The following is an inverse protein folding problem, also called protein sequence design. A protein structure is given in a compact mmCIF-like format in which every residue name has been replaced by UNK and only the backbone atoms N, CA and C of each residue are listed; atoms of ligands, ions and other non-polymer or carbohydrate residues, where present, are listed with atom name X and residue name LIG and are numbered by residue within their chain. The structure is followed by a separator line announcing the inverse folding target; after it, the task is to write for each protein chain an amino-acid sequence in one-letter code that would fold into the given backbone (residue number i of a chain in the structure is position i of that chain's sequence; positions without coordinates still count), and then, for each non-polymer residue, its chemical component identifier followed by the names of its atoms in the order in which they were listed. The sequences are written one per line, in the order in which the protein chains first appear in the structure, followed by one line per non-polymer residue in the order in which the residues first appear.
data_IF_299609298216
#
_entry.id   IF_299609298216
#
_cell.length_a   1.000
_cell.length_b   1.000
_cell.length_c   1.000
_cell.angle_alpha   90.00
_cell.angle_beta   90.00
_cell.angle_gamma   90.00
#
_symmetry.space_group_name_H-M   'P 1'
#
loop_
_entity.id
_entity.type
_entity.pdbx_description
1 polymer ?
#
# COMPACT_ATOMS: atom_id res chain seq x y z
N UNK A 1 52.73 23.95 -58.52
CA UNK A 1 51.57 24.02 -58.41
C UNK A 1 50.87 23.14 -57.27
N UNK A 2 50.00 23.88 -57.06
CA UNK A 2 49.47 24.17 -55.69
C UNK A 2 48.18 23.00 -55.65
N UNK A 3 47.80 22.51 -54.73
CA UNK A 3 46.48 22.42 -54.60
C UNK A 3 46.63 20.98 -53.04
N UNK A 4 47.37 21.45 -52.19
CA UNK A 4 46.71 20.18 -50.80
C UNK A 4 45.76 21.19 -50.18
N UNK A 5 44.67 21.21 -50.55
CA UNK A 5 43.13 21.26 -50.72
C UNK A 5 43.06 20.20 -49.29
N UNK A 6 43.04 21.05 -48.13
CA UNK A 6 42.98 20.82 -46.91
C UNK A 6 41.42 21.32 -46.62
N UNK A 7 40.62 20.75 -47.10
CA UNK A 7 39.45 20.13 -46.32
C UNK A 7 39.37 20.41 -44.64
N UNK A 8 39.67 21.24 -44.22
CA UNK A 8 39.32 21.57 -42.91
C UNK A 8 37.46 21.10 -42.88
N UNK A 9 37.71 19.85 -42.56
CA UNK A 9 35.94 19.53 -42.68
C UNK A 9 35.67 20.18 -41.11
N UNK A 10 34.76 21.35 -41.49
CA UNK A 10 34.30 21.84 -40.40
C UNK A 10 33.27 20.82 -39.39
N UNK A 11 34.22 20.72 -38.45
CA UNK A 11 33.86 19.58 -37.37
C UNK A 11 33.47 20.05 -36.45
N UNK A 12 32.56 19.57 -35.36
CA UNK A 12 31.92 20.75 -34.53
C UNK A 12 32.23 20.00 -33.41
N UNK A 13 32.33 20.59 -32.17
CA UNK A 13 32.86 19.84 -30.83
C UNK A 13 31.16 19.04 -30.64
N UNK A 14 31.39 17.88 -29.99
CA UNK A 14 30.38 16.87 -29.50
C UNK A 14 29.94 17.02 -28.13
N UNK A 15 30.40 18.23 -27.38
CA UNK A 15 29.33 18.44 -25.94
C UNK A 15 29.51 20.17 -26.28
N UNK A 16 29.59 21.27 -27.23
CA UNK A 16 29.35 22.29 -26.88
C UNK A 16 28.85 22.82 -28.40
N UNK A 17 29.11 22.04 -29.41
CA UNK A 17 28.89 22.92 -31.04
C UNK A 17 29.73 23.71 -31.68
N UNK A 18 30.80 23.76 -30.68
CA UNK A 18 31.81 24.97 -31.29
C UNK A 18 32.96 24.32 -32.10
N UNK A 19 33.77 25.52 -32.88
CA UNK A 19 34.44 24.90 -33.82
C UNK A 19 35.84 23.82 -33.08
N UNK A 20 36.17 23.02 -33.95
CA UNK A 20 37.45 22.23 -33.92
C UNK A 20 38.12 22.50 -34.63
N UNK A 21 38.62 23.72 -35.71
CA UNK A 21 40.02 23.93 -35.72
C UNK A 21 41.05 23.98 -35.03
N UNK A 22 42.02 23.70 -35.68
CA UNK A 22 43.63 23.27 -35.42
C UNK A 22 43.85 22.24 -33.87
N UNK A 23 42.26 21.02 -33.96
CA UNK A 23 42.13 19.87 -33.45
C UNK A 23 43.19 18.67 -34.71
N UNK A 24 43.08 17.87 -33.61
CA UNK A 24 43.80 17.06 -34.40
C UNK A 24 42.31 16.21 -35.13
N UNK A 25 42.66 15.42 -36.11
CA UNK A 25 41.46 14.72 -37.05
C UNK A 25 40.93 13.99 -36.11
N UNK A 26 41.38 13.47 -34.59
CA UNK A 26 40.46 12.53 -34.15
C UNK A 26 40.29 12.87 -32.55
N UNK A 27 40.42 14.58 -32.39
CA UNK A 27 39.65 15.07 -31.22
C UNK A 27 38.43 14.88 -31.44
N UNK A 28 37.28 14.96 -30.33
CA UNK A 28 36.47 14.49 -30.18
C UNK A 28 35.57 16.20 -29.24
N UNK A 29 36.50 16.75 -28.71
CA UNK A 29 36.14 18.00 -27.89
C UNK A 29 36.46 18.92 -28.10
N UNK A 30 36.15 20.64 -28.01
CA UNK A 30 37.31 21.34 -28.22
C UNK A 30 38.27 21.81 -27.56
N UNK A 31 37.50 21.49 -26.04
CA UNK A 31 38.86 21.38 -25.09
C UNK A 31 38.29 20.86 -23.93
N UNK A 32 40.01 20.57 -23.02
CA UNK A 32 39.63 19.50 -21.87
C UNK A 32 38.48 19.75 -20.90
N UNK A 33 38.22 20.91 -20.52
CA UNK A 33 36.52 21.23 -20.17
C UNK A 33 35.43 20.46 -21.04
N UNK A 34 35.42 20.72 -21.76
CA UNK A 34 34.27 20.07 -22.81
C UNK A 34 34.24 18.25 -22.85
N UNK A 35 35.14 17.91 -22.59
CA UNK A 35 35.48 16.87 -22.87
C UNK A 35 35.25 15.78 -21.35
N UNK A 36 35.34 16.50 -20.13
CA UNK A 36 35.35 16.31 -18.53
C UNK A 36 33.84 16.59 -18.64
N UNK A 37 33.02 18.00 -19.31
CA UNK A 37 31.23 17.33 -19.26
C UNK A 37 30.92 16.26 -19.60
N UNK A 38 31.32 16.37 -20.71
CA UNK A 38 30.61 15.17 -21.82
C UNK A 38 30.75 13.67 -20.55
N UNK A 39 32.03 13.31 -20.16
CA UNK A 39 32.27 12.43 -19.23
C UNK A 39 31.72 12.42 -18.42
N UNK A 40 31.27 13.66 -17.36
CA UNK A 40 30.50 13.49 -16.19
C UNK A 40 29.01 13.55 -16.53
N UNK A 41 28.66 13.78 -17.71
CA UNK A 41 27.19 13.87 -17.80
C UNK A 41 27.33 12.45 -18.47
N UNK A 42 27.41 11.97 -18.81
CA UNK A 42 27.54 10.00 -19.29
C UNK A 42 27.13 9.23 -17.84
N UNK A 43 28.85 9.47 -17.52
CA UNK A 43 28.54 8.79 -16.08
C UNK A 43 27.59 9.18 -15.04
N UNK A 44 27.35 10.49 -14.95
CA UNK A 44 25.99 10.70 -14.14
C UNK A 44 24.44 10.00 -14.81
N UNK A 45 24.63 10.18 -16.21
CA UNK A 45 23.37 9.15 -16.35
C UNK A 45 23.49 7.48 -16.46
N UNK A 46 24.96 6.86 -16.33
CA UNK A 46 24.90 6.13 -15.92
C UNK A 46 24.78 5.51 -14.53
N UNK A 47 25.35 6.39 -13.62
CA UNK A 47 24.63 6.39 -11.83
C UNK A 47 23.43 6.21 -12.06
N UNK A 48 22.56 6.81 -12.96
CA UNK A 48 21.65 7.20 -12.47
C UNK A 48 20.85 5.94 -13.03
N UNK A 49 20.75 5.18 -13.99
CA UNK A 49 20.06 4.21 -14.39
C UNK A 49 20.21 3.05 -13.98
N UNK A 50 21.75 3.00 -13.30
CA UNK A 50 22.40 1.68 -12.22
C UNK A 50 21.20 1.57 -11.17
N UNK A 51 21.50 3.33 -10.56
CA UNK A 51 20.63 3.42 -9.26
C UNK A 51 19.00 2.75 -9.49
N UNK A 52 18.33 3.47 -10.42
CA UNK A 52 17.46 3.06 -10.98
C UNK A 52 17.18 1.27 -10.97
N UNK A 53 17.92 0.78 -11.62
CA UNK A 53 17.97 -0.61 -11.90
C UNK A 53 18.21 -1.56 -10.64
N UNK A 54 19.10 -0.29 -9.34
CA UNK A 54 19.17 -1.48 -8.15
C UNK A 54 18.20 -1.43 -7.34
N UNK A 55 17.16 -0.22 -7.38
CA UNK A 55 15.92 0.03 -7.03
C UNK A 55 15.01 -1.08 -7.45
N UNK A 56 14.40 -1.10 -8.41
CA UNK A 56 13.45 -2.10 -9.25
C UNK A 56 13.62 -3.41 -9.07
N UNK A 57 15.55 -4.10 -8.90
CA UNK A 57 16.02 -4.90 -8.57
C UNK A 57 14.98 -5.01 -7.14
N UNK A 58 15.36 -4.80 -5.49
CA UNK A 58 15.18 -4.39 -4.82
C UNK A 58 13.87 -4.73 -4.43
N UNK A 59 12.77 -3.29 -5.39
CA UNK A 59 11.43 -3.54 -5.21
C UNK A 59 10.56 -5.12 -5.62
N UNK A 60 11.22 -5.84 -6.43
CA UNK A 60 10.46 -6.83 -6.78
C UNK A 60 11.25 -8.22 -5.70
N UNK A 61 12.22 -7.94 -5.28
CA UNK A 61 12.68 -8.80 -3.83
C UNK A 61 11.82 -8.62 -2.79
N UNK A 62 11.77 -7.26 -2.31
CA UNK A 62 10.76 -6.77 -1.18
C UNK A 62 9.40 -7.08 -1.27
N UNK A 63 8.89 -6.79 -2.89
CA UNK A 63 7.33 -7.42 -2.96
C UNK A 63 6.74 -8.82 -2.30
N UNK A 64 8.04 -9.42 -2.34
CA UNK A 64 8.06 -10.99 -1.92
C UNK A 64 7.89 -11.52 -0.22
N UNK A 65 8.49 -10.17 0.76
CA UNK A 65 8.49 -10.62 1.67
C UNK A 65 6.86 -9.96 2.40
N UNK A 66 6.77 -10.67 3.44
CA UNK A 66 5.47 -10.05 3.94
C UNK A 66 5.14 -8.57 3.98
N UNK A 67 5.97 -7.69 4.70
CA UNK A 67 6.05 -6.26 4.61
C UNK A 67 5.78 -5.88 3.51
N UNK A 68 6.33 -6.09 2.04
CA UNK A 68 6.20 -5.70 0.97
C UNK A 68 5.35 -6.19 0.37
N UNK A 69 4.14 -7.54 0.31
CA UNK A 69 2.92 -8.12 -0.07
C UNK A 69 2.17 -7.00 0.75
N UNK A 70 2.35 -6.54 1.81
CA UNK A 70 1.43 -6.10 2.75
C UNK A 70 1.02 -4.53 2.42
N UNK A 71 2.10 -3.91 1.88
CA UNK A 71 2.16 -2.29 1.15
C UNK A 71 1.79 -2.40 0.00
N UNK A 72 2.12 -3.72 -0.31
CA UNK A 72 1.02 -3.55 -2.05
C UNK A 72 -0.27 -3.80 -2.14
N UNK A 73 -0.65 -4.52 -1.11
CA UNK A 73 -2.01 -4.49 -0.31
C UNK A 73 -2.78 -3.12 -0.80
N UNK A 74 -2.16 -2.65 0.79
CA UNK A 74 -2.61 -1.11 1.43
C UNK A 74 -2.82 -0.48 0.29
N UNK A 75 -1.53 0.32 -1.12
CA UNK A 75 -1.60 0.77 -2.08
C UNK A 75 -2.61 0.30 -3.42
N UNK A 76 -3.06 -1.27 -3.19
CA UNK A 76 -4.51 -1.61 -4.06
C UNK A 76 -5.28 -1.13 -3.61
N UNK A 77 -5.90 -1.30 -1.74
CA UNK A 77 -6.86 -1.05 -1.10
C UNK A 77 -7.11 0.82 -1.28
N UNK A 78 -6.42 1.23 -0.90
CA UNK A 78 -6.15 2.57 -1.12
C UNK A 78 -6.72 3.19 -2.44
N UNK A 79 -6.37 2.73 -3.42
CA UNK A 79 -6.68 2.87 -5.03
C UNK A 79 -8.42 2.45 -5.00
N UNK A 80 -8.53 1.07 -4.96
CA UNK A 80 -9.55 0.62 -4.76
C UNK A 80 -10.90 1.44 -4.16
N UNK A 81 -10.45 1.75 -2.58
CA UNK A 81 -11.37 2.81 -1.75
C UNK A 81 -11.73 3.79 -2.42
N UNK A 82 -11.09 4.81 -3.12
CA UNK A 82 -10.56 6.22 -4.07
C UNK A 82 -11.62 6.08 -5.21
N UNK A 83 -11.79 4.56 -5.95
CA UNK A 83 -12.47 4.50 -7.39
C UNK A 83 -13.95 3.81 -6.72
N UNK A 84 -14.02 3.73 -5.86
CA UNK A 84 -15.80 3.44 -5.19
C UNK A 84 -16.04 4.73 -4.82
N UNK A 85 -15.48 5.94 -4.61
CA UNK A 85 -15.73 7.01 -4.26
C UNK A 85 -15.93 7.40 -2.73
N UNK A 86 -15.20 6.36 -2.05
CA UNK A 86 -15.32 6.30 -0.38
C UNK A 86 -14.50 8.05 0.45
N UNK A 87 -15.33 8.01 1.61
CA UNK A 87 -15.54 9.51 2.05
C UNK A 87 -14.21 10.07 2.55
N UNK A 88 -13.39 9.44 2.99
CA UNK A 88 -11.94 9.10 3.64
C UNK A 88 -11.37 7.66 2.93
N UNK A 89 -9.86 8.29 2.96
CA UNK A 89 -9.26 7.03 2.50
C UNK A 89 -7.54 7.59 3.31
N UNK A 90 -7.19 6.14 3.91
CA UNK A 90 -5.65 5.91 4.63
C UNK A 90 -4.90 5.17 3.70
N UNK A 91 -3.82 5.02 3.63
CA UNK A 91 -2.93 3.71 3.63
C UNK A 91 -2.88 2.69 4.87
N UNK A 92 -4.18 1.95 4.49
CA UNK A 92 -4.32 0.83 5.98
C UNK A 92 -3.42 -0.48 5.69
N UNK A 93 -2.59 -0.58 6.43
CA UNK A 93 -1.61 -2.15 6.21
C UNK A 93 -2.46 -3.29 7.13
N UNK A 94 -2.65 -4.18 6.57
CA UNK A 94 -3.58 -5.55 7.27
C UNK A 94 -2.86 -6.11 8.64
N UNK A 95 -1.69 -6.02 8.64
CA UNK A 95 -0.93 -6.71 9.75
C UNK A 95 -1.24 -5.52 10.52
N UNK A 96 -1.60 -4.13 10.60
CA UNK A 96 -2.05 -3.47 11.61
C UNK A 96 -3.36 -3.70 12.12
N UNK A 97 -4.06 -4.01 11.50
CA UNK A 97 -5.52 -3.80 11.73
C UNK A 97 -5.82 -4.81 12.46
N UNK A 98 -5.08 -5.94 12.05
CA UNK A 98 -4.78 -7.57 12.42
C UNK A 98 -4.14 -7.79 14.35
N UNK A 99 -3.56 -7.02 14.34
CA UNK A 99 -2.50 -6.81 15.35
C UNK A 99 -3.10 -5.83 16.71
N UNK A 100 -3.91 -5.09 15.99
CA UNK A 100 -4.50 -4.30 16.80
C UNK A 100 -6.18 -4.79 17.59
N UNK A 101 -6.39 -5.47 16.59
CA UNK A 101 -7.96 -6.71 16.80
C UNK A 101 -7.77 -8.10 17.97
N UNK A 102 -6.15 -8.29 18.02
CA UNK A 102 -5.87 -9.57 18.86
C UNK A 102 -5.97 -11.07 17.68
N UNK A 103 -5.78 -10.43 16.55
CA UNK A 103 -6.44 -11.61 15.25
C UNK A 103 -7.40 -12.32 15.78
N UNK A 104 -8.27 -11.36 16.17
CA UNK A 104 -9.83 -12.05 16.16
C UNK A 104 -10.97 -11.44 15.01
N UNK A 105 -11.85 -12.52 14.83
CA UNK A 105 -12.76 -11.78 13.58
C UNK A 105 -13.98 -11.20 14.70
N UNK A 106 -14.18 -9.54 14.33
CA UNK A 106 -14.85 -9.00 14.67
C UNK A 106 -16.41 -9.47 14.44
N UNK A 107 -16.61 -10.29 13.63
CA UNK A 107 -17.80 -10.55 12.98
C UNK A 107 -18.51 -11.63 13.46
N UNK A 108 -17.52 -12.63 14.43
CA UNK A 108 -17.80 -13.71 14.97
C UNK A 108 -17.26 -14.29 16.30
N UNK A 109 -16.33 -13.35 16.74
CA UNK A 109 -15.54 -13.29 17.63
C UNK A 109 -14.62 -14.36 17.53
N UNK A 110 -14.46 -15.35 16.64
CA UNK A 110 -13.31 -16.16 16.93
C UNK A 110 -12.02 -16.15 16.32
N UNK A 111 -10.99 -16.65 16.33
CA UNK A 111 -10.06 -16.25 15.95
C UNK A 111 -9.19 -16.68 14.67
N UNK A 112 -8.80 -15.74 14.20
CA UNK A 112 -8.37 -16.15 12.50
C UNK A 112 -6.73 -16.57 12.39
N UNK A 113 -6.80 -17.18 11.49
CA UNK A 113 -5.52 -17.58 11.09
C UNK A 113 -4.37 -16.43 10.44
N UNK A 114 -3.69 -16.81 11.06
CA UNK A 114 -2.40 -15.75 11.02
C UNK A 114 -1.45 -15.50 9.74
N UNK A 115 -2.05 -16.38 8.67
CA UNK A 115 -1.55 -16.42 7.46
C UNK A 115 -2.61 -15.83 6.61
N UNK A 116 -2.61 -14.89 5.63
CA UNK A 116 -3.32 -14.77 4.72
C UNK A 116 -3.44 -14.92 3.37
N UNK A 117 -4.94 -15.97 3.00
CA UNK A 117 -4.71 -16.61 1.62
C UNK A 117 -5.90 -16.49 1.42
N UNK A 118 -6.35 -17.60 0.76
CA UNK A 118 -7.70 -18.26 0.28
C UNK A 118 -8.05 -19.15 0.95
N UNK A 119 -7.48 -19.89 2.62
CA UNK A 119 -8.47 -20.46 3.74
C UNK A 119 -9.18 -19.76 4.09
N UNK A 120 -10.57 -20.26 4.32
CA UNK A 120 -11.92 -19.42 5.10
C UNK A 120 -12.00 -18.69 6.47
N UNK A 121 -10.68 -19.45 7.03
CA UNK A 121 -10.64 -19.16 8.37
C UNK A 121 -9.39 -18.46 8.48
N UNK A 122 -8.88 -17.39 7.27
CA UNK A 122 -8.03 -16.75 6.89
C UNK A 122 -8.10 -15.23 7.21
N UNK A 123 -7.07 -14.62 8.25
CA UNK A 123 -7.65 -13.31 8.53
C UNK A 123 -8.17 -12.19 6.86
N UNK A 124 -8.70 -11.47 7.26
CA UNK A 124 -8.84 -10.30 6.08
C UNK A 124 -9.69 -8.81 6.67
N UNK A 125 -9.34 -8.27 6.10
CA UNK A 125 -9.78 -6.61 6.56
C UNK A 125 -10.85 -6.55 5.65
N UNK A 126 -11.73 -6.08 6.54
CA UNK A 126 -13.40 -5.67 6.40
C UNK A 126 -13.88 -4.23 6.86
N UNK A 127 -14.90 -3.97 6.12
CA UNK A 127 -15.26 -2.76 6.49
C UNK A 127 -16.75 -2.53 7.47
N UNK A 128 -16.51 -1.66 8.70
CA UNK A 128 -17.18 -1.50 9.56
C UNK A 128 -18.86 -1.34 8.96
N UNK A 129 -18.49 -0.18 8.24
CA UNK A 129 -19.36 0.14 7.13
C UNK A 129 -18.87 0.20 5.72
N UNK A 130 -19.52 -0.87 4.98
CA UNK A 130 -19.13 -1.22 3.52
C UNK A 130 -18.87 0.64 2.51
N UNK A 131 -17.98 0.23 1.58
CA UNK A 131 -17.80 1.32 0.88
C UNK A 131 -19.12 1.70 0.15
N UNK A 132 -19.59 0.57 -0.06
CA UNK A 132 -20.95 1.09 -0.98
C UNK A 132 -22.36 1.94 -0.20
N UNK A 133 -21.99 1.64 1.05
CA UNK A 133 -23.10 2.57 2.33
C UNK A 133 -22.51 3.60 2.55
N UNK A 134 -21.48 4.15 1.68
CA UNK A 134 -20.56 5.27 2.49
C UNK A 134 -19.62 5.42 3.22
N UNK A 135 -19.71 3.87 3.25
CA UNK A 135 -18.35 3.70 4.69
C UNK A 135 -17.11 4.59 3.99
N UNK A 136 -16.07 4.69 4.58
CA UNK A 136 -14.97 5.09 4.38
C UNK A 136 -13.48 4.10 4.99
N UNK A 137 -12.53 4.17 3.79
CA UNK A 137 -11.04 3.14 4.19
C UNK A 137 -10.21 3.97 5.43
N UNK A 138 -10.64 4.06 6.17
CA UNK A 138 -9.82 4.51 7.45
C UNK A 138 -9.43 2.88 8.41
N UNK A 139 -8.53 3.35 9.26
CA UNK A 139 -8.16 2.59 10.64
C UNK A 139 -9.62 2.32 11.81
N UNK A 140 -9.99 3.37 11.69
CA UNK A 140 -11.17 3.87 12.45
C UNK A 140 -12.88 2.58 11.97
N UNK A 141 -12.48 2.73 10.07
CA UNK A 141 -13.63 2.01 9.85
C UNK A 141 -13.43 0.46 9.26
N UNK A 142 -11.95 0.07 9.60
CA UNK A 142 -11.56 -1.05 9.09
C UNK A 142 -11.68 -2.41 10.25
N UNK A 143 -11.57 -3.34 10.19
CA UNK A 143 -11.99 -4.38 11.17
C UNK A 143 -11.35 -6.02 10.30
N UNK A 144 -10.50 -6.79 11.53
CA UNK A 144 -10.40 -7.81 11.35
C UNK A 144 -11.29 -8.56 10.91
N UNK A 145 -11.56 -9.77 10.02
CA UNK A 145 -12.32 -10.88 10.06
C UNK A 145 -12.13 -12.01 9.23
N UNK A 146 -13.10 -12.96 9.39
CA UNK A 146 -12.86 -14.14 9.01
C UNK A 146 -12.50 -14.20 6.92
N UNK A 147 -12.12 -14.70 6.10
CA UNK A 147 -12.21 -14.67 4.84
C UNK A 147 -13.89 -14.99 4.54
N UNK A 148 -14.38 -16.09 5.00
CA UNK A 148 -15.55 -16.55 4.87
C UNK A 148 -16.22 -15.64 5.52
N UNK A 149 -16.43 -15.37 6.80
CA UNK A 149 -17.68 -14.03 7.36
C UNK A 149 -17.29 -12.82 6.66
N UNK A 150 -16.77 -12.39 6.20
CA UNK A 150 -16.62 -11.41 5.60
C UNK A 150 -17.25 -11.49 3.92
N UNK A 151 -17.03 -12.41 3.07
CA UNK A 151 -17.90 -12.81 1.88
C UNK A 151 -18.95 -13.70 1.73
N UNK A 152 -19.19 -14.42 2.94
CA UNK A 152 -20.09 -15.44 2.07
C UNK A 152 -21.55 -14.39 3.55
N UNK A 153 -21.05 -14.10 4.76
CA UNK A 153 -21.82 -13.71 5.63
C UNK A 153 -22.06 -12.46 6.00
N UNK A 154 -21.32 -11.42 5.98
CA UNK A 154 -21.36 -10.00 6.19
C UNK A 154 -22.04 -9.52 4.17
N UNK A 155 -20.80 -9.50 3.35
CA UNK A 155 -20.85 -9.17 1.91
C UNK A 155 -21.14 -7.57 1.90
N UNK A 156 -22.46 -6.81 1.87
CA UNK A 156 -22.73 -5.57 1.84
C UNK A 156 -23.56 -4.84 2.73
N UNK A 157 -23.45 -5.96 3.83
CA UNK A 157 -24.18 -5.58 5.12
C UNK A 157 -23.34 -4.51 6.39
N UNK A 158 -23.48 -3.61 7.13
CA UNK A 158 -22.92 -3.11 8.32
C UNK A 158 -22.43 -4.10 8.94
N UNK A 159 -21.29 -3.84 10.15
CA UNK A 159 -21.07 -4.87 10.81
C UNK A 159 -22.08 -4.96 12.19
N UNK A 160 -23.09 -3.36 11.83
CA UNK A 160 -23.97 -3.73 13.09
C UNK A 160 -25.55 -4.21 12.65
N UNK A 161 -25.78 -4.19 11.37
CA UNK A 161 -26.57 -4.83 10.51
C UNK A 161 -26.06 -6.78 10.56
N UNK A 162 -24.94 -7.00 10.35
CA UNK A 162 -24.42 -7.98 10.78
C UNK A 162 -25.00 -8.92 12.17
N UNK A 163 -24.21 -7.69 12.91
CA UNK A 163 -24.79 -8.34 14.36
C UNK A 163 -26.20 -8.22 15.04
N UNK A 164 -27.20 -7.41 14.50
CA UNK A 164 -28.30 -7.12 14.85
C UNK A 164 -28.96 -8.85 14.10
N UNK A 165 -28.66 -9.43 12.95
CA UNK A 165 -29.27 -10.21 12.78
C UNK A 165 -28.67 -11.70 13.22
N UNK A 166 -28.12 -11.46 13.95
CA UNK A 166 -26.73 -12.47 14.91
C UNK A 166 -27.37 -12.42 15.99
N UNK A 167 -27.99 -11.58 16.67
CA UNK A 167 -28.32 -11.74 17.89
C UNK A 167 -29.94 -11.58 18.05
N UNK A 168 -30.44 -11.55 16.81
CA UNK A 168 -31.75 -12.23 16.67
C UNK A 168 -31.51 -13.72 16.85
N UNK A 169 -30.73 -14.30 16.50
CA UNK A 169 -30.53 -15.68 15.91
C UNK A 169 -30.01 -16.63 17.07
N UNK A 170 -29.04 -15.68 18.34
CA UNK A 170 -28.33 -16.64 19.20
C UNK A 170 -28.60 -15.50 20.86
N UNK A 171 -29.26 -15.79 21.39
CA UNK A 171 -29.99 -15.33 22.70
C UNK A 171 -29.37 -15.55 23.77
N UNK A 172 -28.53 -16.59 23.59
CA UNK A 172 -27.54 -17.98 24.54
C UNK A 172 -26.04 -17.63 24.19
N UNK A 173 -25.31 -16.99 23.23
CA UNK A 173 -23.84 -16.69 23.60
C UNK A 173 -23.30 -15.83 24.02
N UNK A 174 -22.36 -16.32 24.62
CA UNK A 174 -21.08 -15.22 25.69
C UNK A 174 -20.91 -14.29 24.32
N UNK A 175 -20.39 -12.44 25.11
CA UNK A 175 -19.72 -12.25 24.07
C UNK A 175 -18.20 -12.42 24.36
N UNK A 176 -17.30 -11.82 23.26
CA UNK A 176 -15.91 -12.53 23.09
C UNK A 176 -14.91 -11.45 23.67
N UNK A 177 -14.34 -12.03 24.69
CA UNK A 177 -13.56 -10.96 25.89
C UNK A 177 -12.61 -9.81 24.90
N UNK A 178 -12.26 -9.99 24.14
CA UNK A 178 -11.67 -9.24 22.44
C UNK A 178 -12.48 -8.15 22.66
N UNK A 179 -13.94 -7.93 22.56
CA UNK A 179 -14.85 -6.91 22.40
C UNK A 179 -15.09 -5.97 23.67
N UNK A 180 -14.62 -6.16 24.44
CA UNK A 180 -15.02 -5.40 26.30
C UNK A 180 -14.08 -3.72 25.87
N UNK A 181 -12.98 -3.95 24.89
CA UNK A 181 -12.41 -2.79 25.11
C UNK A 181 -12.87 -1.44 24.32
N UNK A 182 -14.11 -1.61 23.68
CA UNK A 182 -14.18 -0.07 23.18
C UNK A 182 -15.92 -0.10 22.94
N UNK A 183 -16.78 1.24 23.19
CA UNK A 183 -18.08 0.96 23.63
C UNK A 183 -18.12 0.88 24.74
N UNK A 184 -18.49 1.88 25.54
CA UNK A 184 -19.69 2.43 26.20
C UNK A 184 -20.49 2.01 25.86
N UNK A 185 -21.74 1.64 25.55
CA UNK A 185 -22.81 1.08 25.04
C UNK A 185 -23.71 2.14 25.84
N UNK A 186 -23.98 3.20 24.44
CA UNK A 186 -25.41 4.38 25.42
C UNK A 186 -26.41 3.04 24.81
N UNK A 187 -27.35 3.23 25.75
CA UNK A 187 -28.60 2.85 25.74
C UNK A 187 -29.77 3.55 24.28
N UNK A 188 -30.77 3.33 24.11
CA UNK A 188 -31.68 3.86 23.21
C UNK A 188 -31.79 5.44 23.90
N UNK A 189 -31.49 5.66 25.21
CA UNK A 189 -32.28 7.24 25.39
C UNK A 189 -30.75 7.68 25.75
N UNK A 190 -29.62 7.80 25.27
CA UNK A 190 -28.09 7.93 25.45
C UNK A 190 -27.09 7.97 26.70
N UNK A 191 -27.83 7.21 27.92
CA UNK A 191 -26.95 7.50 28.76
C UNK A 191 -26.48 5.49 28.85
N UNK A 192 -24.93 5.36 29.87
CA UNK A 192 -23.57 4.79 29.78
C UNK A 192 -24.54 3.52 30.95
N UNK A 193 -24.45 2.25 30.14
CA UNK A 193 -24.71 0.87 30.31
C UNK A 193 -23.54 0.08 30.93
N UNK A 194 -22.68 -0.17 32.13
CA UNK A 194 -21.96 -1.07 32.55
C UNK A 194 -22.24 -2.57 31.65
N UNK A 195 -21.53 -2.87 31.35
CA UNK A 195 -21.38 -4.62 31.19
C UNK A 195 -21.24 -5.27 32.17
N UNK A 196 -21.98 -5.79 32.05
CA UNK A 196 -21.82 -6.85 33.68
C UNK A 196 -20.95 -8.26 33.62
N UNK A 197 -19.89 -8.40 34.34
CA UNK A 197 -18.57 -9.30 34.19
C UNK A 197 -18.83 -10.75 33.42
N UNK A 198 -20.17 -10.82 34.01
CA UNK A 198 -20.74 -12.17 33.91
C UNK A 198 -21.09 -13.08 32.34
N UNK A 199 -20.71 -11.80 31.33
CA UNK A 199 -21.28 -12.19 30.41
C UNK A 199 -20.23 -11.83 29.41
N UNK A 200 -19.10 -11.56 29.96
CA UNK A 200 -17.68 -11.63 29.28
C UNK A 200 -16.97 -13.22 29.27
N UNK A 201 -16.56 -13.40 27.99
CA UNK A 201 -15.98 -14.82 27.94
C UNK A 201 -14.68 -14.82 28.00
N UNK A 202 -14.35 -15.54 29.06
CA UNK A 202 -12.17 -15.55 29.60
C UNK A 202 -11.24 -16.21 28.42
#
# INVERSE_FOLDING_TARGET
MSTTDDQMTDRACQHCGGSMQGKTTRAVYCSRRCKERASAQRHGTERNARQKDSRTAWKKTHRKTAAGRDERWAEMAKRRARDHGAPAVELVKRREVFERDGWLCQLCGEPTLRETGTDPRSASVDHTIPLTEGGSHTYDNTVTAHLACNVWEKRTKSLADHWDARWESVADKPIPLGQAIIWTLLDPAGDLVDIEPEKVCA
#
